data_IF_120564645062
#
_entry.id   IF_120564645062
#
_cell.length_a   1.000
_cell.length_b   1.000
_cell.length_c   1.000
_cell.angle_alpha   90.00
_cell.angle_beta   90.00
_cell.angle_gamma   90.00
#
_symmetry.space_group_name_H-M   'P 1'
#
loop_
_entity.id
_entity.type
_entity.pdbx_description
1 polymer ?
#
# COMPACT_ATOMS: atom_id res chain seq x y z
N UNK A 1 -68.30 30.86 -78.74
CA UNK A 1 -68.19 30.31 -77.52
C UNK A 1 -67.89 28.54 -77.46
N UNK A 2 -67.08 27.90 -76.88
CA UNK A 2 -66.71 28.53 -75.45
C UNK A 2 -65.20 28.08 -75.16
N UNK A 3 -64.23 28.27 -74.64
CA UNK A 3 -62.98 27.50 -74.16
C UNK A 3 -63.01 26.99 -73.35
N UNK A 4 -62.49 25.86 -73.77
CA UNK A 4 -61.51 24.52 -72.75
C UNK A 4 -60.93 24.87 -72.22
N UNK A 5 -60.68 25.26 -70.92
CA UNK A 5 -59.75 25.29 -69.97
C UNK A 5 -58.76 23.79 -69.67
N UNK A 6 -57.65 23.92 -70.48
CA UNK A 6 -56.62 23.09 -70.02
C UNK A 6 -56.52 22.81 -68.52
N UNK A 7 -56.64 21.81 -67.79
CA UNK A 7 -56.91 21.57 -66.38
C UNK A 7 -55.54 22.44 -65.77
N UNK A 8 -55.40 22.76 -64.68
CA UNK A 8 -54.35 23.19 -63.65
C UNK A 8 -53.45 21.94 -63.22
N UNK A 9 -52.64 21.68 -63.86
CA UNK A 9 -51.28 20.79 -63.85
C UNK A 9 -50.73 21.21 -62.15
N UNK A 10 -51.15 20.89 -60.74
CA UNK A 10 -50.58 21.44 -59.85
C UNK A 10 -49.25 20.89 -59.81
N UNK A 11 -48.68 22.52 -59.75
CA UNK A 11 -47.19 22.88 -59.54
C UNK A 11 -46.90 22.23 -58.13
N UNK A 12 -46.14 21.17 -58.55
CA UNK A 12 -45.46 21.06 -56.71
C UNK A 12 -44.58 21.65 -56.25
N UNK A 13 -44.72 22.67 -55.58
CA UNK A 13 -43.68 23.31 -55.31
C UNK A 13 -42.71 23.54 -54.09
N UNK A 14 -41.67 22.28 -54.55
CA UNK A 14 -40.55 22.01 -53.59
C UNK A 14 -40.51 22.71 -52.49
N UNK A 15 -40.36 21.97 -51.32
CA UNK A 15 -40.60 22.33 -50.41
C UNK A 15 -39.41 23.04 -49.68
N UNK A 16 -38.89 24.26 -50.36
CA UNK A 16 -37.47 25.47 -49.80
C UNK A 16 -37.32 25.26 -48.10
N UNK A 17 -36.30 24.28 -48.02
CA UNK A 17 -36.10 24.07 -46.53
C UNK A 17 -35.35 25.86 -45.68
N UNK A 18 -36.04 25.54 -44.10
CA UNK A 18 -35.72 26.87 -43.53
C UNK A 18 -34.78 27.57 -43.47
N UNK A 19 -33.25 26.62 -43.73
CA UNK A 19 -32.38 26.93 -43.31
C UNK A 19 -31.54 27.65 -45.26
N UNK A 20 -32.52 27.41 -46.23
CA UNK A 20 -32.42 27.99 -47.55
C UNK A 20 -32.99 29.00 -47.91
N UNK A 21 -34.09 29.69 -46.91
CA UNK A 21 -34.69 31.01 -46.59
C UNK A 21 -34.29 32.23 -45.73
N UNK A 22 -33.74 31.21 -44.84
CA UNK A 22 -32.57 32.37 -44.16
C UNK A 22 -31.20 32.74 -44.73
N UNK A 23 -30.87 32.01 -45.42
CA UNK A 23 -29.64 31.82 -46.53
C UNK A 23 -29.99 33.18 -47.73
N UNK A 24 -31.14 33.01 -48.10
CA UNK A 24 -32.02 33.75 -49.44
C UNK A 24 -32.10 35.19 -48.46
N UNK A 25 -32.13 35.15 -47.70
CA UNK A 25 -32.68 36.62 -46.81
C UNK A 25 -31.17 37.34 -46.39
N UNK A 26 -30.65 37.10 -45.97
CA UNK A 26 -29.04 36.89 -46.04
C UNK A 26 -27.78 38.08 -47.34
N UNK A 27 -28.43 37.21 -48.61
CA UNK A 27 -27.86 37.21 -49.40
C UNK A 27 -28.65 38.38 -50.11
N UNK A 28 -30.06 39.05 -49.75
CA UNK A 28 -30.98 40.01 -50.37
C UNK A 28 -31.61 40.17 -51.23
N UNK A 29 -31.86 38.60 -51.60
CA UNK A 29 -32.24 38.14 -52.67
C UNK A 29 -33.79 37.50 -52.61
N UNK A 30 -34.07 37.81 -51.31
CA UNK A 30 -35.72 37.43 -50.56
C UNK A 30 -36.79 38.69 -51.02
N UNK A 31 -36.19 39.55 -51.78
CA UNK A 31 -37.07 40.55 -52.17
C UNK A 31 -38.00 40.76 -53.26
N UNK A 32 -37.73 39.56 -54.48
CA UNK A 32 -38.07 39.89 -55.82
C UNK A 32 -38.65 37.72 -55.98
N UNK A 33 -39.58 37.59 -55.09
CA UNK A 33 -40.35 36.12 -54.89
C UNK A 33 -40.49 35.30 -56.09
N UNK A 34 -40.64 36.05 -57.62
CA UNK A 34 -40.73 36.09 -59.31
C UNK A 34 -39.29 35.70 -59.60
N UNK A 35 -38.19 35.75 -59.18
CA UNK A 35 -36.66 35.66 -59.82
C UNK A 35 -35.79 34.16 -59.40
N UNK A 36 -36.65 33.01 -59.19
CA UNK A 36 -36.08 32.06 -58.76
C UNK A 36 -37.45 30.77 -59.39
N UNK A 37 -37.09 30.77 -60.23
CA UNK A 37 -37.31 29.34 -60.77
C UNK A 37 -36.73 28.59 -61.13
N UNK A 38 -36.44 27.24 -60.47
CA UNK A 38 -35.35 26.21 -61.42
C UNK A 38 -36.18 25.74 -62.86
N UNK A 39 -35.35 25.54 -63.07
CA UNK A 39 -36.14 24.81 -64.52
C UNK A 39 -36.03 23.44 -64.04
N UNK A 40 -36.89 22.43 -65.00
CA UNK A 40 -36.46 21.02 -64.87
C UNK A 40 -35.75 20.27 -65.37
N UNK A 41 -35.39 19.07 -65.27
CA UNK A 41 -34.24 18.55 -66.37
C UNK A 41 -34.57 18.45 -68.06
N UNK A 42 -35.55 18.33 -68.12
CA UNK A 42 -35.73 18.46 -69.97
C UNK A 42 -36.05 19.88 -70.25
N UNK A 43 -35.63 21.04 -69.86
CA UNK A 43 -35.06 22.21 -70.30
C UNK A 43 -34.13 22.77 -70.39
N UNK A 44 -32.88 21.66 -71.14
CA UNK A 44 -31.48 22.92 -71.36
C UNK A 44 -31.78 23.13 -72.81
N UNK A 45 -31.95 24.02 -73.20
CA UNK A 45 -31.60 25.05 -74.51
C UNK A 45 -29.98 24.44 -73.96
N UNK A 46 -29.47 24.33 -75.30
CA UNK A 46 -27.97 24.05 -76.20
C UNK A 46 -27.64 25.38 -75.22
N UNK A 47 -26.99 25.75 -74.63
CA UNK A 47 -26.48 26.92 -74.28
C UNK A 47 -26.18 27.65 -75.44
N UNK A 48 -26.23 29.16 -75.40
CA UNK A 48 -25.84 30.16 -76.50
C UNK A 48 -24.28 29.69 -76.74
N UNK A 49 -23.99 29.92 -77.85
CA UNK A 49 -22.28 29.54 -77.88
C UNK A 49 -21.71 30.35 -76.91
N UNK A 50 -21.92 31.81 -76.16
CA UNK A 50 -21.06 32.71 -75.75
C UNK A 50 -20.74 32.20 -74.11
N UNK A 51 -21.81 31.15 -73.83
CA UNK A 51 -21.55 30.45 -72.49
C UNK A 51 -20.66 29.16 -71.89
N UNK A 52 -20.16 28.60 -73.20
CA UNK A 52 -19.23 27.11 -72.74
C UNK A 52 -17.96 27.53 -72.54
N UNK A 53 -17.28 28.95 -72.42
CA UNK A 53 -16.35 29.30 -71.88
C UNK A 53 -16.40 29.52 -70.42
N UNK A 54 -17.28 29.78 -70.04
CA UNK A 54 -17.78 30.34 -68.43
C UNK A 54 -17.85 28.86 -67.71
N UNK A 55 -18.71 28.11 -68.01
CA UNK A 55 -18.28 26.00 -67.68
C UNK A 55 -16.94 25.83 -67.93
N UNK A 56 -16.65 26.09 -68.39
CA UNK A 56 -14.94 25.02 -69.25
C UNK A 56 -14.19 25.90 -67.51
N UNK A 57 -14.76 27.34 -67.24
CA UNK A 57 -13.88 27.47 -65.75
C UNK A 57 -14.21 27.62 -64.91
N UNK A 58 -15.02 27.01 -64.83
CA UNK A 58 -16.55 26.46 -63.56
C UNK A 58 -15.53 25.11 -63.07
N UNK A 59 -15.76 24.02 -63.92
CA UNK A 59 -15.10 22.68 -64.36
C UNK A 59 -13.87 23.03 -63.70
N UNK A 60 -12.67 23.72 -64.50
CA UNK A 60 -11.54 23.83 -63.56
C UNK A 60 -10.88 23.97 -62.35
N UNK A 61 -12.15 25.07 -61.54
CA UNK A 61 -11.91 25.83 -60.61
C UNK A 61 -12.07 24.54 -59.81
N UNK A 62 -13.76 23.78 -59.92
CA UNK A 62 -13.93 22.51 -59.40
C UNK A 62 -12.97 21.86 -59.28
N UNK A 63 -12.44 21.34 -60.21
CA UNK A 63 -11.46 19.93 -60.09
C UNK A 63 -9.83 20.44 -59.17
N UNK A 64 -9.24 22.60 -59.20
CA UNK A 64 -8.60 22.45 -58.02
C UNK A 64 -8.93 22.08 -56.64
N UNK A 65 -10.41 22.61 -56.35
CA UNK A 65 -11.37 22.42 -55.29
C UNK A 65 -11.11 21.04 -54.78
N UNK A 66 -11.11 20.27 -55.42
CA UNK A 66 -11.20 18.53 -55.30
C UNK A 66 -9.51 18.15 -54.88
N UNK A 67 -8.61 18.74 -55.46
CA UNK A 67 -7.31 18.44 -55.15
C UNK A 67 -6.75 18.83 -54.33
N UNK A 68 -6.95 20.49 -53.52
CA UNK A 68 -6.75 21.15 -52.44
C UNK A 68 -7.73 19.88 -51.67
N UNK A 69 -9.01 19.58 -51.75
CA UNK A 69 -9.29 18.91 -50.39
C UNK A 69 -8.91 17.68 -50.10
N UNK A 70 -8.21 16.63 -51.38
CA UNK A 70 -7.78 15.34 -51.09
C UNK A 70 -6.13 15.34 -50.71
N UNK A 71 -5.58 16.42 -50.93
CA UNK A 71 -4.26 17.07 -50.38
C UNK A 71 -4.52 17.54 -48.67
N UNK A 72 -5.30 18.32 -48.81
CA UNK A 72 -6.15 18.51 -46.88
C UNK A 72 -6.01 17.11 -46.01
N UNK A 73 -7.06 16.47 -46.80
CA UNK A 73 -7.60 15.17 -46.21
C UNK A 73 -6.21 14.07 -45.89
N UNK A 74 -5.05 14.10 -46.62
CA UNK A 74 -3.56 13.34 -46.68
C UNK A 74 -3.03 13.79 -45.78
N UNK A 75 -2.96 15.40 -45.25
CA UNK A 75 -2.33 15.58 -44.59
C UNK A 75 -2.81 15.48 -43.21
N UNK A 76 -3.79 15.76 -42.86
CA UNK A 76 -4.64 15.49 -41.72
C UNK A 76 -4.63 13.56 -40.98
N UNK A 77 -4.40 13.22 -42.04
CA UNK A 77 -4.05 11.71 -41.84
C UNK A 77 -2.48 11.24 -41.62
N UNK A 78 -1.43 12.16 -41.82
CA UNK A 78 -0.45 12.20 -41.75
C UNK A 78 -0.24 12.32 -40.34
N UNK A 79 -0.80 13.98 -39.82
CA UNK A 79 -0.94 14.64 -38.45
C UNK A 79 -1.29 13.63 -37.92
N UNK A 80 -2.58 12.64 -38.07
CA UNK A 80 -3.02 11.76 -37.35
C UNK A 80 -2.14 10.37 -36.45
N UNK A 81 -1.36 10.03 -37.66
CA UNK A 81 0.03 9.16 -37.42
C UNK A 81 1.04 9.88 -36.96
N UNK A 82 1.29 10.81 -36.82
CA UNK A 82 2.65 11.05 -36.10
C UNK A 82 1.58 11.32 -35.05
N UNK A 83 0.80 11.56 -34.89
CA UNK A 83 0.24 11.91 -33.18
C UNK A 83 -0.34 10.44 -32.46
N UNK A 84 -0.60 9.52 -32.98
CA UNK A 84 -0.83 8.20 -32.41
C UNK A 84 0.98 7.73 -32.16
N UNK A 85 1.80 7.89 -32.96
CA UNK A 85 3.41 7.36 -32.81
C UNK A 85 3.92 8.31 -31.58
N UNK A 86 3.46 9.49 -31.44
CA UNK A 86 3.94 10.12 -30.17
C UNK A 86 3.56 9.85 -28.64
N UNK A 87 1.73 9.48 -29.05
CA UNK A 87 1.24 9.25 -27.68
C UNK A 87 1.96 7.07 -27.09
N UNK A 88 2.61 6.66 -28.75
CA UNK A 88 2.75 5.25 -27.96
C UNK A 88 4.65 5.40 -27.06
N UNK A 89 5.41 6.51 -27.86
CA UNK A 89 6.38 6.81 -27.37
C UNK A 89 6.35 7.30 -26.16
N UNK A 90 5.40 8.24 -25.81
CA UNK A 90 5.21 8.80 -24.61
C UNK A 90 4.98 7.65 -23.51
N UNK A 91 3.68 6.53 -23.87
CA UNK A 91 3.50 5.63 -23.17
C UNK A 91 5.16 4.29 -22.72
N UNK A 92 5.51 4.39 -23.64
CA UNK A 92 6.76 3.42 -23.47
C UNK A 92 8.21 4.24 -22.76
N UNK A 93 8.17 5.28 -22.97
CA UNK A 93 9.07 6.43 -21.73
C UNK A 93 8.65 6.46 -20.40
N UNK A 94 7.12 6.44 -19.87
CA UNK A 94 6.75 6.33 -18.89
C UNK A 94 6.81 4.82 -18.40
N UNK A 95 6.60 3.52 -18.64
CA UNK A 95 6.71 2.69 -18.71
C UNK A 95 8.34 1.93 -18.18
N UNK A 96 9.71 2.91 -19.04
CA UNK A 96 10.48 2.88 -19.31
C UNK A 96 11.40 3.55 -17.88
N UNK A 97 10.63 4.54 -17.51
CA UNK A 97 10.79 5.26 -16.64
C UNK A 97 10.43 4.55 -14.83
N UNK A 98 8.99 4.26 -14.97
CA UNK A 98 8.45 3.21 -13.73
C UNK A 98 10.07 2.35 -13.85
N UNK A 99 9.97 1.49 -14.45
CA UNK A 99 10.67 0.05 -14.47
C UNK A 99 12.26 0.69 -13.99
N UNK A 100 12.39 2.16 -14.09
CA UNK A 100 13.62 2.49 -13.94
C UNK A 100 13.70 2.98 -12.24
N UNK A 101 12.95 3.23 -11.65
CA UNK A 101 12.32 3.67 -10.73
C UNK A 101 12.05 2.26 -9.52
N UNK A 102 11.38 1.31 -9.92
CA UNK A 102 11.16 0.45 -9.10
C UNK A 102 12.27 -0.09 -7.99
N UNK A 103 13.38 -0.55 -8.77
CA UNK A 103 14.39 -1.10 -8.45
C UNK A 103 15.18 -0.13 -7.16
N UNK A 104 15.15 1.33 -7.61
CA UNK A 104 15.74 2.01 -6.18
C UNK A 104 14.65 2.33 -5.30
N UNK A 105 12.99 2.03 -5.12
CA UNK A 105 12.74 1.51 -4.28
C UNK A 105 12.82 0.51 -3.86
N UNK A 106 12.88 -0.44 -3.83
CA UNK A 106 13.34 -1.95 -3.69
C UNK A 106 14.69 -1.64 -2.46
N UNK A 107 15.80 -1.03 -3.28
CA UNK A 107 17.12 -0.96 -2.46
C UNK A 107 16.92 -0.19 -1.08
N UNK A 108 16.27 1.02 -1.44
CA UNK A 108 16.12 1.81 -0.20
C UNK A 108 15.12 0.79 0.78
N UNK A 109 14.11 0.24 0.43
CA UNK A 109 13.35 -0.77 1.39
C UNK A 109 14.59 -2.13 2.41
N UNK A 110 15.47 -2.38 0.92
CA UNK A 110 16.04 -3.50 1.56
C UNK A 110 17.48 -2.94 2.31
N UNK A 111 17.92 -1.48 2.41
CA UNK A 111 18.37 -1.03 3.22
C UNK A 111 18.02 -1.01 4.36
N UNK A 112 16.64 0.03 4.59
CA UNK A 112 16.18 0.44 5.70
C UNK A 112 15.57 -1.52 6.85
N UNK A 113 15.38 -2.27 5.79
CA UNK A 113 15.15 -3.71 6.75
C UNK A 113 16.69 -4.14 6.91
N UNK A 114 17.68 -4.08 6.47
CA UNK A 114 19.12 -4.50 6.73
C UNK A 114 19.35 -4.12 7.88
N UNK A 115 19.58 -2.52 8.13
CA UNK A 115 19.72 -1.71 9.65
C UNK A 115 18.99 -1.87 10.93
N UNK A 116 17.64 -2.34 10.29
CA UNK A 116 16.63 -2.75 11.17
C UNK A 116 17.43 -4.08 12.00
N UNK A 117 17.78 -5.40 10.88
CA UNK A 117 17.63 -6.44 10.96
C UNK A 117 19.11 -6.41 12.21
N UNK A 118 20.09 -5.51 11.53
CA UNK A 118 21.56 -5.35 12.49
C UNK A 118 21.42 -4.63 14.05
N UNK A 119 20.41 -4.19 14.30
CA UNK A 119 19.70 -3.31 15.70
C UNK A 119 19.33 -4.39 16.20
N UNK A 120 18.63 -5.25 15.76
CA UNK A 120 17.68 -6.64 16.71
C UNK A 120 18.88 -7.61 16.32
N UNK A 121 19.99 -7.76 16.25
CA UNK A 121 21.02 -8.53 15.86
C UNK A 121 21.87 -8.02 17.29
N UNK A 122 21.84 -7.04 17.40
CA UNK A 122 22.80 -6.06 18.76
C UNK A 122 21.99 -6.47 19.68
N UNK A 123 20.96 -6.19 19.60
CA UNK A 123 19.67 -6.45 21.02
C UNK A 123 19.43 -8.34 21.56
N UNK A 124 19.52 -8.96 20.66
CA UNK A 124 19.79 -10.38 20.78
C UNK A 124 20.82 -10.48 21.74
N UNK A 125 22.30 -10.44 21.06
CA UNK A 125 23.70 -11.06 21.65
C UNK A 125 23.42 -9.80 23.17
N UNK A 126 23.29 -8.97 23.34
CA UNK A 126 23.17 -8.07 24.77
C UNK A 126 22.12 -9.16 25.78
N UNK A 127 21.04 -9.27 25.41
CA UNK A 127 20.12 -10.68 26.28
C UNK A 127 20.77 -12.03 26.44
N UNK A 128 21.32 -12.54 25.59
CA UNK A 128 22.17 -13.63 25.49
C UNK A 128 23.22 -13.16 26.73
N UNK A 129 24.38 -12.64 26.46
CA UNK A 129 24.91 -12.22 27.45
C UNK A 129 24.46 -12.14 28.89
N UNK A 130 23.38 -11.30 28.95
CA UNK A 130 23.06 -11.06 30.19
C UNK A 130 22.14 -12.29 30.69
N UNK A 131 21.83 -13.34 30.16
CA UNK A 131 21.33 -14.39 30.26
C UNK A 131 22.10 -15.49 31.12
N UNK A 132 23.65 -15.37 30.32
CA UNK A 132 24.54 -16.73 30.42
C UNK A 132 25.36 -15.56 32.19
N UNK A 133 25.34 -14.16 32.31
CA UNK A 133 25.80 -14.17 33.54
C UNK A 133 24.60 -14.40 34.70
N UNK A 134 23.40 -14.66 34.26
CA UNK A 134 22.42 -14.58 35.40
C UNK A 134 22.37 -16.14 35.68
N UNK A 135 22.72 -17.22 34.46
CA UNK A 135 22.92 -18.74 34.45
C UNK A 135 24.33 -18.82 35.67
N UNK A 136 25.25 -18.17 35.34
CA UNK A 136 26.29 -18.30 35.89
C UNK A 136 26.44 -17.69 37.74
N UNK A 137 25.99 -16.79 38.15
CA UNK A 137 25.70 -16.21 38.78
C UNK A 137 24.37 -17.59 40.08
N UNK A 138 22.92 -17.71 39.39
CA UNK A 138 22.33 -19.18 39.70
C UNK A 138 23.44 -20.35 40.16
N UNK A 139 24.06 -20.53 39.09
CA UNK A 139 24.68 -21.70 39.56
C UNK A 139 25.68 -21.86 40.90
N UNK A 140 26.53 -20.72 40.78
CA UNK A 140 27.30 -20.24 42.31
C UNK A 140 26.07 -20.35 43.16
N UNK A 141 25.13 -19.47 43.29
CA UNK A 141 24.43 -19.60 44.25
C UNK A 141 23.38 -21.28 45.23
N UNK A 142 23.66 -22.18 43.98
CA UNK A 142 22.88 -23.25 44.37
C UNK A 142 23.98 -23.99 44.49
N UNK A 143 25.59 -23.61 44.19
CA UNK A 143 26.38 -24.77 45.09
C UNK A 143 27.00 -24.00 46.37
N UNK A 144 26.73 -22.91 46.17
CA UNK A 144 26.48 -22.45 48.08
C UNK A 144 25.93 -22.53 48.77
N UNK A 145 24.83 -22.61 48.30
CA UNK A 145 23.52 -22.94 49.30
C UNK A 145 23.63 -24.13 49.49
N UNK A 146 23.86 -25.62 48.56
CA UNK A 146 24.26 -26.88 48.64
C UNK A 146 25.22 -27.41 49.45
N UNK A 147 26.10 -26.45 49.54
CA UNK A 147 27.62 -26.59 50.51
C UNK A 147 27.12 -25.95 52.14
N UNK A 148 26.16 -24.85 52.35
CA UNK A 148 25.56 -24.33 53.53
C UNK A 148 24.59 -25.33 54.03
N UNK A 149 23.77 -26.09 53.23
CA UNK A 149 22.84 -27.54 53.67
C UNK A 149 23.57 -28.56 54.32
N UNK A 150 24.97 -28.69 53.29
CA UNK A 150 25.64 -30.10 53.74
C UNK A 150 26.40 -29.81 55.32
N UNK A 151 26.98 -28.51 55.80
CA UNK A 151 27.36 -28.22 56.46
C UNK A 151 26.01 -27.60 57.75
N UNK A 152 25.29 -27.52 57.44
CA UNK A 152 23.88 -27.67 58.71
C UNK A 152 23.73 -29.27 58.95
N UNK A 153 23.39 -30.17 57.87
CA UNK A 153 23.37 -31.70 58.13
C UNK A 153 24.60 -32.24 58.74
N UNK A 154 25.69 -31.67 58.50
CA UNK A 154 27.33 -32.36 59.39
C UNK A 154 27.04 -32.44 60.94
N UNK A 155 26.42 -30.69 61.47
CA UNK A 155 26.17 -30.53 62.11
C UNK A 155 25.11 -31.15 62.73
N UNK A 156 23.78 -30.83 62.38
CA UNK A 156 22.59 -31.80 62.88
C UNK A 156 23.03 -33.60 63.17
N UNK A 157 24.21 -34.22 62.23
CA UNK A 157 24.21 -35.55 62.78
C UNK A 157 25.28 -35.64 63.89
N UNK A 158 25.80 -34.28 63.88
CA UNK A 158 27.14 -34.66 64.97
C UNK A 158 26.32 -34.13 66.54
N UNK A 159 25.72 -33.25 66.80
CA UNK A 159 24.15 -33.24 67.83
C UNK A 159 23.97 -34.43 67.69
N UNK A 160 23.12 -35.31 67.16
CA UNK A 160 22.54 -35.92 67.05
C UNK A 160 23.27 -37.49 67.83
N UNK A 161 24.30 -37.72 67.36
CA UNK A 161 25.44 -38.33 67.59
C UNK A 161 25.66 -38.29 68.97
N UNK A 162 25.60 -37.04 69.64
CA UNK A 162 25.56 -36.70 71.18
C UNK A 162 24.96 -37.18 71.85
N UNK A 163 23.97 -36.61 71.42
CA UNK A 163 22.54 -37.02 72.55
C UNK A 163 22.25 -38.30 72.35
N UNK A 164 22.65 -38.57 71.48
CA UNK A 164 22.10 -40.57 72.03
C UNK A 164 23.27 -41.02 72.72
N UNK A 165 24.67 -40.83 72.46
CA UNK A 165 25.32 -41.61 73.05
C UNK A 165 25.45 -40.71 75.01
N UNK A 166 25.31 -39.45 75.49
CA UNK A 166 24.38 -39.01 76.22
C UNK A 166 23.08 -39.65 76.67
N UNK A 167 21.78 -40.11 76.11
CA UNK A 167 21.36 -40.87 76.47
C UNK A 167 21.42 -42.31 76.67
N UNK A 168 22.33 -42.78 76.39
CA UNK A 168 22.85 -44.04 76.77
C UNK A 168 23.85 -44.07 77.81
N UNK A 169 24.09 -43.34 78.34
CA UNK A 169 25.16 -43.16 79.25
C UNK A 169 23.80 -42.91 80.21
N UNK A 170 23.29 -41.98 80.41
CA UNK A 170 22.03 -41.83 81.75
C UNK A 170 20.96 -43.19 81.72
N UNK A 171 21.16 -43.85 80.87
CA UNK A 171 20.11 -45.22 80.62
C UNK A 171 20.69 -46.29 81.57
N UNK A 172 22.26 -46.42 81.99
CA UNK A 172 22.86 -47.13 82.24
C UNK A 172 23.38 -47.05 83.92
N UNK A 173 22.49 -46.28 84.37
CA UNK A 173 22.75 -45.62 85.67
C UNK A 173 21.14 -45.61 86.46
N UNK A 174 19.97 -46.71 86.22
CA UNK A 174 19.14 -46.66 86.84
C UNK A 174 19.18 -47.19 87.66
N UNK A 175 19.87 -46.77 88.61
CA UNK A 175 19.05 -46.62 90.13
C UNK A 175 19.73 -45.60 91.02
N UNK A 176 19.35 -44.11 90.58
CA UNK A 176 19.14 -43.22 91.79
C UNK A 176 18.08 -41.69 91.87
N UNK A 177 16.87 -42.03 92.15
CA UNK A 177 16.26 -40.94 92.69
C UNK A 177 16.58 -39.66 93.12
N UNK A 178 17.05 -38.62 91.91
CA UNK A 178 17.26 -37.13 93.02
C UNK A 178 16.64 -36.27 91.40
N UNK A 179 15.84 -35.98 92.45
CA UNK A 179 14.90 -34.23 92.59
C UNK A 179 15.59 -33.59 90.99
N UNK A 180 14.51 -33.88 89.74
CA UNK A 180 14.96 -32.64 88.68
C UNK A 180 14.24 -31.39 89.37
N UNK A 181 14.93 -30.31 89.79
CA UNK A 181 14.62 -29.29 89.53
C UNK A 181 14.89 -28.15 88.60
N UNK A 182 13.86 -27.96 87.74
CA UNK A 182 13.74 -27.01 86.53
C UNK A 182 14.61 -27.03 85.23
N UNK A 183 13.47 -27.81 84.23
CA UNK A 183 14.21 -27.70 83.28
C UNK A 183 13.45 -26.64 82.49
N UNK A 184 13.69 -25.32 82.67
CA UNK A 184 13.94 -24.14 81.84
C UNK A 184 15.20 -23.37 81.54
N UNK A 185 16.35 -24.35 82.20
CA UNK A 185 17.30 -23.49 81.74
C UNK A 185 18.16 -24.16 80.71
N UNK A 186 17.72 -25.04 79.85
CA UNK A 186 18.31 -25.86 78.44
C UNK A 186 17.63 -25.54 76.96
N UNK A 187 16.26 -25.27 77.53
CA UNK A 187 15.85 -24.78 75.89
C UNK A 187 15.94 -23.57 75.24
N UNK A 188 16.05 -22.42 76.48
CA UNK A 188 16.04 -21.12 76.33
C UNK A 188 16.93 -20.23 75.10
N UNK A 189 18.11 -20.68 75.08
CA UNK A 189 19.58 -20.27 74.28
C UNK A 189 19.35 -20.88 73.21
N UNK A 190 19.11 -21.53 72.74
CA UNK A 190 19.00 -23.06 71.70
C UNK A 190 17.72 -21.67 70.45
N UNK A 191 16.76 -21.53 71.09
CA UNK A 191 15.48 -20.98 70.50
C UNK A 191 16.14 -19.38 70.07
N UNK A 192 16.78 -18.62 71.38
CA UNK A 192 17.50 -17.43 71.27
C UNK A 192 17.98 -17.51 69.82
N UNK A 193 19.03 -18.22 69.37
CA UNK A 193 20.27 -18.35 68.48
C UNK A 193 19.36 -18.50 67.04
N UNK A 194 18.23 -19.63 67.28
CA UNK A 194 17.54 -19.70 66.47
C UNK A 194 16.67 -18.97 65.42
N UNK A 195 16.49 -17.85 66.53
CA UNK A 195 15.31 -16.32 66.22
C UNK A 195 16.38 -15.57 65.40
N UNK A 196 17.67 -15.46 65.77
CA UNK A 196 18.15 -14.21 66.05
C UNK A 196 19.42 -14.49 64.25
N UNK A 197 19.55 -15.74 63.61
CA UNK A 197 19.70 -16.38 62.29
C UNK A 197 18.76 -15.98 61.06
N UNK A 198 16.98 -15.72 61.96
CA UNK A 198 15.67 -15.69 61.07
C UNK A 198 16.27 -14.39 60.84
N UNK A 199 15.98 -13.49 61.82
CA UNK A 199 16.12 -11.68 61.97
C UNK A 199 17.30 -11.44 60.74
N UNK A 200 18.67 -12.19 60.54
CA UNK A 200 19.75 -11.83 60.24
C UNK A 200 19.10 -12.00 58.52
N UNK A 201 18.35 -13.12 57.85
CA UNK A 201 18.70 -13.24 56.79
C UNK A 201 17.05 -12.34 56.07
N UNK A 202 16.12 -11.85 56.96
CA UNK A 202 15.29 -10.94 56.23
C UNK A 202 15.68 -9.32 55.89
N UNK A 203 16.88 -9.32 56.80
CA UNK A 203 17.15 -8.14 56.85
C UNK A 203 18.17 -7.94 54.99
N UNK A 204 19.02 -9.34 54.61
CA UNK A 204 19.56 -8.97 53.68
C UNK A 204 19.01 -9.56 52.29
N UNK A 205 17.35 -9.16 52.54
CA UNK A 205 16.61 -9.62 50.86
C UNK A 205 16.10 -8.59 50.64
N UNK A 206 16.48 -7.15 51.22
CA UNK A 206 15.72 -5.55 50.40
C UNK A 206 16.73 -5.24 49.76
#
# INVERSE_FOLDING_TARGET
>A
MAAVDLGTAEWERSKITNQDINLLKKLGISKKPKAVCFPSEESYPTPPMGYRPMMKELFRIGAQFIGYRDYASKTEEKLAEVNERANTLAQKLEQSEEARRRPSQMSFKLGEKADKAKTDLLGVEDLRKRLHDAETSLSKHITAQSAREEAILKRLRSQNHRFVNCSKVLGQDGEEEKNFGKYDDIVTPVAEDMMDELLRMDANSS
#
